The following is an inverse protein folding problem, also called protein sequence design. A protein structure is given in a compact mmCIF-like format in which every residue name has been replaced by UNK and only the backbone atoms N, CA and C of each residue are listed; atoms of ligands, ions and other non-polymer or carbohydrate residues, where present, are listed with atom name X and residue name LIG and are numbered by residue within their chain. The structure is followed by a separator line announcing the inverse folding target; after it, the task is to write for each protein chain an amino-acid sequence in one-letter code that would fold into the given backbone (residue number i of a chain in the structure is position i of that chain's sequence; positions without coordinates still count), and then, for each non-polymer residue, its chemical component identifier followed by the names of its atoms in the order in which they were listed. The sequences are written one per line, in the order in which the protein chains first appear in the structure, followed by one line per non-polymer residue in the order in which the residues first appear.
data_IF_485086713820
#
_entry.id   IF_485086713820
#
_cell.length_a   1.000
_cell.length_b   1.000
_cell.length_c   1.000
_cell.angle_alpha   90.00
_cell.angle_beta   90.00
_cell.angle_gamma   90.00
#
_symmetry.space_group_name_H-M   'P 1'
#
loop_
_entity.id
_entity.type
_entity.pdbx_description
1 polymer ?
#
# COMPACT_ATOMS: atom_id res chain seq x y z
N UNK A 1 40.67 11.51 -24.98
CA UNK A 1 41.14 11.43 -23.72
C UNK A 1 40.60 11.41 -21.92
N UNK A 2 40.29 12.60 -22.04
CA UNK A 2 39.65 13.17 -20.94
C UNK A 2 37.98 12.65 -19.72
N UNK A 3 37.14 12.05 -21.27
CA UNK A 3 36.23 12.12 -21.01
C UNK A 3 36.03 10.40 -21.05
N UNK A 4 36.73 9.56 -20.96
CA UNK A 4 36.44 8.08 -20.73
C UNK A 4 37.23 7.52 -19.14
N UNK A 5 37.42 8.68 -18.72
CA UNK A 5 37.93 8.50 -17.75
C UNK A 5 36.91 8.97 -16.26
N UNK A 6 35.69 9.70 -16.73
CA UNK A 6 34.76 10.25 -15.71
C UNK A 6 33.77 9.49 -15.79
N UNK A 7 33.68 8.88 -16.95
CA UNK A 7 32.50 7.03 -17.16
C UNK A 7 33.28 6.24 -16.45
N UNK A 8 34.36 5.67 -15.87
CA UNK A 8 35.12 5.22 -14.89
C UNK A 8 35.36 5.80 -13.50
N UNK A 9 35.24 6.68 -13.32
CA UNK A 9 34.65 7.20 -12.13
C UNK A 9 33.11 6.85 -11.44
N UNK A 10 32.46 6.87 -12.21
CA UNK A 10 31.04 6.65 -11.87
C UNK A 10 30.72 5.09 -12.07
N UNK A 11 31.57 4.16 -11.78
CA UNK A 11 31.23 2.56 -11.80
C UNK A 11 32.40 2.01 -10.43
N UNK A 12 32.90 3.28 -9.54
CA UNK A 12 33.54 2.11 -8.85
C UNK A 12 33.10 2.98 -7.18
N UNK A 13 31.84 2.76 -7.20
CA UNK A 13 30.80 3.35 -5.90
C UNK A 13 30.39 1.57 -5.29
N UNK A 14 31.04 0.95 -6.34
CA UNK A 14 30.79 -0.56 -5.86
C UNK A 14 31.91 -1.00 -4.54
N UNK A 15 31.70 -0.19 -3.66
CA UNK A 15 32.40 0.09 -2.26
C UNK A 15 32.00 -1.50 -1.51
N UNK A 16 33.43 -2.67 -1.66
CA UNK A 16 32.95 -3.51 -0.70
C UNK A 16 31.96 -4.15 -0.15
N UNK A 17 30.82 -4.90 -0.85
CA UNK A 17 30.29 -5.47 0.28
C UNK A 17 30.82 -6.73 0.83
N UNK A 18 31.17 -6.35 1.65
CA UNK A 18 31.28 -7.46 2.86
C UNK A 18 30.06 -8.46 2.74
N UNK A 19 30.77 -10.09 1.95
CA UNK A 19 29.70 -10.53 1.88
C UNK A 19 29.26 -11.16 3.38
N UNK A 20 27.85 -10.83 3.28
CA UNK A 20 27.08 -10.76 4.65
C UNK A 20 26.91 -12.12 4.38
N UNK A 21 27.14 -12.73 6.14
CA UNK A 21 27.11 -14.16 6.17
C UNK A 21 25.53 -14.62 5.89
N UNK A 22 25.78 -15.55 5.26
CA UNK A 22 24.41 -16.13 4.82
C UNK A 22 23.45 -16.42 5.54
N UNK A 23 22.63 -15.68 5.83
CA UNK A 23 21.09 -15.93 7.43
C UNK A 23 20.58 -17.58 6.87
N UNK A 24 20.86 -18.81 7.74
CA UNK A 24 20.56 -19.66 7.12
C UNK A 24 19.34 -20.18 7.68
N UNK A 25 19.16 -19.39 8.63
CA UNK A 25 17.71 -18.95 9.16
C UNK A 25 17.05 -18.24 8.79
N UNK A 26 15.81 -18.23 8.86
CA UNK A 26 14.66 -17.14 8.24
C UNK A 26 14.20 -16.34 9.70
N UNK A 27 14.25 -15.07 9.76
CA UNK A 27 13.57 -14.25 11.12
C UNK A 27 12.14 -14.66 11.52
N UNK A 28 11.33 -15.77 10.42
CA UNK A 28 9.94 -15.44 10.39
C UNK A 28 9.94 -17.18 10.97
N UNK A 29 8.40 -17.07 11.91
CA UNK A 29 7.74 -18.53 11.74
C UNK A 29 6.26 -18.07 11.00
N UNK A 30 5.85 -19.10 9.98
CA UNK A 30 5.04 -19.32 9.20
C UNK A 30 4.30 -20.16 9.83
N UNK A 31 2.80 -20.92 9.92
CA UNK A 31 2.21 -21.80 9.89
C UNK A 31 0.91 -21.20 9.27
N UNK A 32 0.90 -22.85 8.27
CA UNK A 32 -0.55 -22.95 7.62
C UNK A 32 -1.99 -22.90 8.32
N UNK A 33 -2.00 -23.54 9.70
CA UNK A 33 -3.03 -23.15 10.51
C UNK A 33 -3.59 -21.51 10.74
N UNK A 34 -2.72 -20.51 10.58
CA UNK A 34 -2.00 -19.51 10.91
C UNK A 34 -2.48 -18.42 9.68
N UNK A 35 -1.62 -18.94 8.35
CA UNK A 35 -1.53 -17.59 7.46
C UNK A 35 -2.87 -18.26 6.43
N UNK A 36 -2.91 -19.58 6.10
CA UNK A 36 -3.90 -19.72 5.19
C UNK A 36 -5.45 -19.05 5.84
N UNK A 37 -5.73 -19.07 7.08
CA UNK A 37 -7.12 -18.85 7.15
C UNK A 37 -7.28 -17.01 7.03
N UNK A 38 -5.70 -16.62 7.31
CA UNK A 38 -5.99 -14.71 7.29
C UNK A 38 -5.73 -14.59 6.09
N UNK A 39 -5.31 -15.19 5.20
CA UNK A 39 -4.91 -15.32 3.20
C UNK A 39 -6.42 -15.28 2.77
N UNK A 40 -7.19 -16.63 3.32
CA UNK A 40 -8.27 -16.86 2.52
C UNK A 40 -9.83 -16.06 3.12
N UNK A 41 -9.66 -15.58 4.62
CA UNK A 41 -10.49 -14.40 4.73
C UNK A 41 -9.58 -12.70 4.35
N UNK A 42 -8.84 -12.70 3.90
CA UNK A 42 -8.42 -11.17 3.27
C UNK A 42 -8.88 -11.31 2.06
N UNK A 43 -9.12 -12.42 0.66
CA UNK A 43 -8.71 -12.89 -0.88
C UNK A 43 -10.43 -12.66 -0.53
N UNK A 44 -11.13 -13.86 0.59
CA UNK A 44 -12.92 -13.60 0.46
C UNK A 44 -13.56 -11.77 0.68
N UNK A 45 -12.82 -11.26 1.61
CA UNK A 45 -13.33 -9.92 1.89
C UNK A 45 -13.04 -8.93 0.95
N UNK A 46 -11.67 -9.37 -0.13
CA UNK A 46 -11.53 -9.02 -0.89
C UNK A 46 -12.85 -8.98 -2.08
N UNK A 47 -12.72 -9.93 -2.47
CA UNK A 47 -14.11 -10.38 -3.50
C UNK A 47 -15.25 -9.89 -3.23
N UNK A 48 -15.81 -9.69 -2.16
CA UNK A 48 -17.20 -9.51 -1.62
C UNK A 48 -16.89 -7.74 -1.84
N UNK A 49 -15.89 -6.95 -1.35
CA UNK A 49 -15.70 -5.40 -1.73
C UNK A 49 -15.48 -5.55 -3.24
N UNK A 50 -15.28 -6.20 -3.73
CA UNK A 50 -15.40 -6.01 -4.89
C UNK A 50 -16.46 -6.04 -5.73
N UNK A 51 -17.41 -6.93 -5.09
CA UNK A 51 -18.82 -7.18 -5.42
C UNK A 51 -19.94 -5.66 -4.85
N UNK A 52 -19.40 -5.35 -4.25
CA UNK A 52 -20.16 -3.90 -3.77
C UNK A 52 -19.42 -2.63 -4.71
N UNK A 53 -18.30 -2.77 -5.20
CA UNK A 53 -17.47 -1.78 -6.10
C UNK A 53 -18.76 -2.07 -7.64
N UNK A 54 -18.53 -2.71 -7.92
CA UNK A 54 -19.40 -3.64 -8.80
C UNK A 54 -21.03 -3.13 -9.22
N UNK A 55 -21.21 -3.04 -7.87
CA UNK A 55 -22.94 -2.55 -7.92
C UNK A 55 -23.41 -1.43 -7.36
N UNK A 56 -21.81 -0.59 -7.36
CA UNK A 56 -22.22 0.90 -7.10
C UNK A 56 -22.18 1.96 -7.97
N UNK A 57 -23.47 2.71 -7.75
CA UNK A 57 -23.87 3.56 -8.77
C UNK A 57 -23.10 4.45 -9.25
N UNK A 58 -22.91 5.34 -10.57
CA UNK A 58 -23.02 6.66 -10.85
C UNK A 58 -23.30 8.07 -10.25
N UNK A 59 -22.68 8.97 -10.41
CA UNK A 59 -23.61 10.54 -10.52
C UNK A 59 -24.50 10.42 -11.40
N UNK A 60 -25.65 11.01 -11.27
CA UNK A 60 -26.44 11.42 -12.56
C UNK A 60 -26.07 12.70 -12.71
N UNK A 61 -26.10 13.20 -13.83
CA UNK A 61 -25.95 14.53 -14.37
C UNK A 61 -26.12 15.48 -13.45
N UNK A 62 -27.28 15.52 -12.92
CA UNK A 62 -28.11 16.36 -11.84
C UNK A 62 -27.23 16.60 -10.76
N UNK A 63 -26.72 15.73 -10.24
CA UNK A 63 -25.88 15.37 -9.15
C UNK A 63 -24.66 16.17 -9.26
N UNK A 64 -23.84 15.97 -10.71
CA UNK A 64 -22.72 16.24 -10.76
C UNK A 64 -22.75 17.45 -10.70
N UNK A 65 -23.91 18.38 -11.34
CA UNK A 65 -24.07 20.00 -11.38
C UNK A 65 -24.45 20.60 -9.76
N UNK A 66 -24.89 19.57 -9.25
CA UNK A 66 -25.22 20.36 -7.64
C UNK A 66 -24.25 20.08 -6.93
N UNK A 67 -22.82 19.75 -7.42
CA UNK A 67 -21.62 19.09 -6.49
C UNK A 67 -20.74 20.96 -6.06
N UNK A 68 -20.48 21.00 -4.94
CA UNK A 68 -19.59 22.68 -4.97
C UNK A 68 -18.59 22.15 -3.76
N UNK A 69 -17.35 22.77 -4.53
CA UNK A 69 -15.87 23.01 -3.79
C UNK A 69 -15.94 22.95 -2.19
N UNK A 70 -17.32 24.19 -2.03
CA UNK A 70 -17.46 24.18 -0.64
C UNK A 70 -17.66 23.10 0.09
N UNK A 71 -18.62 22.33 -0.39
CA UNK A 71 -18.66 21.06 0.41
C UNK A 71 -17.50 20.01 0.88
N UNK A 72 -16.30 20.37 0.15
CA UNK A 72 -15.13 19.61 0.65
C UNK A 72 -14.63 19.84 1.81
N UNK A 73 -14.04 19.28 2.73
CA UNK A 73 -13.33 19.88 4.22
C UNK A 73 -12.56 20.28 3.89
N UNK A 74 -11.80 21.20 4.46
CA UNK A 74 -10.51 22.44 4.22
C UNK A 74 -9.71 21.93 4.35
N UNK A 75 -9.16 20.57 4.88
CA UNK A 75 -7.94 20.21 4.40
C UNK A 75 -8.08 19.26 2.95
N UNK A 76 -8.98 18.88 2.82
CA UNK A 76 -8.66 18.53 1.23
C UNK A 76 -8.84 19.42 0.06
N UNK A 77 -10.11 20.36 0.43
CA UNK A 77 -10.71 21.79 -0.99
C UNK A 77 -9.64 22.16 -1.78
N UNK A 78 -8.18 22.11 -1.17
CA UNK A 78 -7.46 22.66 -2.15
C UNK A 78 -7.15 21.12 -3.52
N UNK A 79 -7.22 19.93 -3.12
CA UNK A 79 -7.51 19.33 -4.44
C UNK A 79 -8.84 19.10 -5.11
N UNK A 80 -9.76 20.05 -4.72
CA UNK A 80 -11.28 19.44 -5.10
C UNK A 80 -11.09 20.61 -6.75
N UNK A 81 -11.48 19.15 -8.01
CA UNK A 81 -11.67 20.38 -9.23
C UNK A 81 -10.03 19.72 -9.77
N UNK A 82 -9.04 19.09 -9.06
CA UNK A 82 -7.89 19.06 -9.79
C UNK A 82 -8.19 17.67 -10.87
N UNK A 83 -7.87 17.74 -12.12
CA UNK A 83 -8.03 16.78 -12.93
C UNK A 83 -6.96 17.14 -13.85
N UNK A 84 -6.31 15.18 -13.97
CA UNK A 84 -5.34 15.44 -15.01
C UNK A 84 -4.90 13.89 -15.33
N UNK A 85 -5.03 13.59 -17.03
CA UNK A 85 -4.83 12.28 -17.03
C UNK A 85 -3.35 12.32 -17.62
N UNK A 86 -2.38 12.79 -17.86
CA UNK A 86 -0.80 12.56 -17.75
C UNK A 86 -0.75 12.27 -16.34
N UNK A 87 -1.44 13.02 -15.36
CA UNK A 87 -1.12 12.63 -13.85
C UNK A 87 -1.52 11.36 -13.39
N UNK A 88 -2.59 10.85 -13.68
CA UNK A 88 -3.37 9.51 -13.92
C UNK A 88 -2.58 8.24 -14.49
N UNK A 89 -1.76 8.92 -15.92
CA UNK A 89 -1.03 7.42 -16.66
C UNK A 89 0.23 7.71 -15.55
N UNK A 90 1.08 8.98 -15.38
CA UNK A 90 2.40 8.93 -14.61
C UNK A 90 2.32 7.84 -13.39
N UNK A 91 1.26 8.32 -12.50
CA UNK A 91 1.04 7.21 -11.00
C UNK A 91 0.98 5.67 -11.80
N UNK A 92 0.45 5.29 -12.30
CA UNK A 92 1.05 3.92 -13.19
C UNK A 92 2.51 3.27 -13.16
N UNK A 93 3.38 4.33 -13.31
CA UNK A 93 4.78 3.64 -12.99
C UNK A 93 5.66 3.49 -11.80
N UNK A 94 5.48 4.30 -11.13
CA UNK A 94 5.82 4.37 -9.49
C UNK A 94 4.86 3.24 -8.97
N UNK A 95 3.89 3.03 -8.99
CA UNK A 95 2.55 2.28 -8.52
C UNK A 95 3.22 0.25 -9.17
N UNK A 96 3.30 0.02 -10.61
CA UNK A 96 3.80 -1.17 -10.50
C UNK A 96 5.18 -1.50 -10.34
N UNK A 97 6.18 -0.59 -10.26
CA UNK A 97 7.46 -0.47 -9.67
C UNK A 97 7.70 -1.39 -8.56
N UNK A 98 6.64 -0.59 -7.61
CA UNK A 98 6.66 -0.63 -6.00
C UNK A 98 6.00 -2.36 -5.92
N UNK A 99 5.44 -3.17 -6.82
CA UNK A 99 5.37 -4.31 -6.81
C UNK A 99 6.68 -5.67 -7.22
N UNK A 100 7.49 -4.62 -7.75
CA UNK A 100 8.40 -5.42 -9.00
C UNK A 100 9.72 -5.64 -7.42
N UNK A 101 9.60 -4.68 -6.47
CA UNK A 101 10.62 -4.28 -5.04
C UNK A 101 10.83 -5.65 -3.99
N UNK A 102 9.39 -6.24 -3.39
CA UNK A 102 9.55 -7.64 -2.96
C UNK A 102 10.20 -8.64 -4.00
N UNK A 103 9.96 -8.25 -5.13
CA UNK A 103 10.39 -9.76 -5.67
C UNK A 103 11.75 -9.56 -6.12
N UNK A 104 12.23 -8.10 -6.70
CA UNK A 104 13.97 -7.96 -6.45
C UNK A 104 14.94 -8.13 -5.35
N UNK A 105 13.95 -8.20 -4.08
CA UNK A 105 14.30 -9.03 -2.70
C UNK A 105 15.60 -10.43 -2.83
N UNK A 106 14.23 -11.16 -3.32
CA UNK A 106 14.47 -12.69 -3.78
C UNK A 106 15.61 -12.98 -4.33
N UNK A 107 16.48 -12.00 -5.28
CA UNK A 107 17.88 -11.92 -6.23
C UNK A 107 18.97 -11.93 -4.67
N UNK A 108 18.68 -11.53 -3.62
CA UNK A 108 19.84 -11.38 -2.45
C UNK A 108 19.69 -12.95 -1.94
N UNK A 109 20.65 -13.62 -2.11
CA UNK A 109 20.44 -14.50 -1.17
C UNK A 109 20.07 -15.53 0.03
N UNK A 110 20.53 -14.46 1.22
CA UNK A 110 19.52 -14.49 2.30
C UNK A 110 18.23 -14.62 1.97
N UNK A 111 17.45 -14.15 1.61
CA UNK A 111 15.90 -14.05 1.12
C UNK A 111 15.60 -14.97 -0.29
N UNK A 112 16.11 -15.30 -0.99
CA UNK A 112 15.85 -15.74 -1.80
C UNK A 112 15.65 -17.51 -1.47
N UNK A 113 16.83 -17.71 -0.62
CA UNK A 113 16.75 -18.91 -0.16
C UNK A 113 15.54 -19.37 1.22
N UNK A 114 14.51 -18.62 1.20
CA UNK A 114 13.14 -18.27 1.84
C UNK A 114 12.38 -18.03 1.51
N UNK A 115 12.21 -18.05 0.05
CA UNK A 115 11.36 -17.16 -1.14
C UNK A 115 9.92 -17.61 -1.13
N UNK A 116 9.63 -19.19 -0.90
CA UNK A 116 8.32 -19.51 -0.12
C UNK A 116 7.43 -18.77 0.71
N UNK A 117 8.35 -18.26 1.87
CA UNK A 117 8.12 -18.16 2.78
C UNK A 117 8.02 -16.32 2.72
N UNK A 118 8.72 -16.00 2.43
CA UNK A 118 8.55 -13.95 1.78
C UNK A 118 7.07 -14.16 0.87
N UNK A 119 7.13 -15.17 -0.04
CA UNK A 119 5.94 -15.11 -0.82
C UNK A 119 5.00 -14.95 -0.02
N UNK A 120 4.46 -15.91 0.74
CA UNK A 120 3.55 -16.17 1.38
C UNK A 120 2.78 -15.14 2.53
N UNK A 121 4.17 -14.57 2.97
CA UNK A 121 3.63 -13.16 3.82
C UNK A 121 3.27 -12.27 3.01
N UNK A 122 3.81 -11.69 1.64
CA UNK A 122 3.91 -10.65 0.99
C UNK A 122 2.30 -10.60 -0.18
N UNK A 123 1.71 -12.06 0.23
CA UNK A 123 0.44 -12.24 -0.40
C UNK A 123 -0.57 -11.96 0.49
N UNK A 124 -0.01 -12.60 2.20
CA UNK A 124 -1.14 -12.27 3.25
C UNK A 124 -1.25 -10.36 3.30
N UNK A 125 -0.08 -9.89 3.58
CA UNK A 125 0.19 -8.60 2.99
C UNK A 125 -0.58 -8.09 1.95
N UNK A 126 -0.87 -7.89 0.81
CA UNK A 126 -1.64 -7.77 0.39
C UNK A 126 -3.15 -8.21 0.32
N UNK A 127 -3.20 -9.02 0.76
CA UNK A 127 -4.68 -9.95 0.95
C UNK A 127 -5.11 -9.02 2.02
N UNK A 128 -4.62 -8.39 2.89
CA UNK A 128 -5.07 -7.61 4.12
C UNK A 128 -5.19 -6.30 3.45
N UNK A 129 -4.67 -5.96 2.42
CA UNK A 129 -4.54 -4.10 2.12
C UNK A 129 -5.85 -4.32 0.99
N UNK A 130 -5.67 -5.44 0.26
CA UNK A 130 -6.71 -5.40 -0.57
C UNK A 130 -8.22 -5.45 -0.29
N UNK A 131 -8.25 -6.23 1.29
CA UNK A 131 -9.50 -6.46 2.02
C UNK A 131 -9.96 -5.18 2.58
N UNK A 132 -8.87 -4.12 2.75
CA UNK A 132 -9.74 -2.96 3.23
C UNK A 132 -10.04 -2.01 2.23
N UNK A 133 -9.32 -2.02 1.35
CA UNK A 133 -9.50 -1.31 0.49
C UNK A 133 -10.81 -1.40 -0.38
N UNK A 134 -11.09 -2.73 -0.77
CA UNK A 134 -12.04 -3.46 -1.97
C UNK A 134 -13.51 -3.00 -0.99
N UNK A 135 -13.37 -3.13 0.18
CA UNK A 135 -14.69 -3.08 0.83
C UNK A 135 -15.02 -1.46 1.21
N UNK A 136 -13.97 -0.67 1.66
CA UNK A 136 -13.98 0.96 1.38
C UNK A 136 -14.86 1.56 0.51
N UNK A 137 -13.96 0.90 0.03
CA UNK A 137 -14.33 1.80 -1.74
C UNK A 137 -15.54 1.16 -2.32
N UNK A 138 -16.17 -0.05 -2.17
CA UNK A 138 -17.25 -0.23 -2.54
C UNK A 138 -18.89 0.28 -1.31
N UNK A 139 -18.35 0.23 -0.28
CA UNK A 139 -19.36 0.94 0.92
C UNK A 139 -19.32 1.91 1.04
N UNK A 140 -18.62 3.22 0.59
CA UNK A 140 -18.45 4.21 0.99
C UNK A 140 -18.56 5.34 -0.33
N UNK A 141 -19.61 5.92 -0.20
CA UNK A 141 -19.70 6.77 -1.21
C UNK A 141 -18.91 8.33 -1.23
N UNK A 142 -17.80 8.50 -1.44
CA UNK A 142 -16.99 9.85 -1.49
C UNK A 142 -16.76 10.14 -2.87
N UNK A 143 -16.95 11.08 -3.69
CA UNK A 143 -16.87 11.93 -4.83
C UNK A 143 -15.16 11.87 -4.96
N UNK A 144 -14.71 12.06 -5.56
CA UNK A 144 -13.17 11.73 -6.50
C UNK A 144 -13.08 13.34 -6.94
N UNK A 145 -11.87 14.11 -6.61
CA UNK A 145 -11.75 15.36 -6.92
C UNK A 145 -11.90 16.20 -7.92
N UNK A 146 -11.60 14.80 -9.21
CA UNK A 146 -12.51 15.18 -10.67
C UNK A 146 -13.95 15.75 -10.82
N UNK A 147 -14.42 15.24 -9.94
CA UNK A 147 -15.74 15.43 -9.58
C UNK A 147 -15.98 17.00 -10.03
N UNK A 148 -15.45 18.09 -9.09
CA UNK A 148 -15.90 19.18 -8.97
C UNK A 148 -14.63 20.12 -9.67
N UNK A 149 -14.31 19.58 -10.74
CA UNK A 149 -13.50 20.00 -11.99
C UNK A 149 -14.06 20.17 -13.07
N UNK A 150 -14.03 21.62 -13.21
CA UNK A 150 -14.89 21.96 -14.64
C UNK A 150 -14.29 21.58 -15.75
N UNK A 151 -12.99 20.73 -15.99
CA UNK A 151 -11.97 20.43 -17.38
C UNK A 151 -12.14 18.95 -17.71
N UNK A 152 -12.74 18.34 -16.73
CA UNK A 152 -13.52 16.76 -16.57
C UNK A 152 -14.52 16.38 -17.29
N UNK A 153 -14.75 15.29 -18.25
CA UNK A 153 -15.71 15.51 -19.05
C UNK A 153 -16.44 14.58 -18.23
N UNK A 154 -17.90 14.81 -18.80
CA UNK A 154 -19.05 14.45 -18.18
C UNK A 154 -19.35 12.85 -17.91
N UNK A 155 -19.11 11.85 -18.25
CA UNK A 155 -19.00 10.52 -18.50
C UNK A 155 -17.94 10.07 -17.70
N UNK A 156 -16.96 10.72 -17.94
CA UNK A 156 -15.89 10.35 -16.32
C UNK A 156 -16.48 11.06 -14.92
N UNK A 157 -17.20 12.12 -14.40
CA UNK A 157 -17.93 12.45 -13.64
C UNK A 157 -19.09 11.31 -13.12
N UNK A 158 -19.88 11.15 -14.04
CA UNK A 158 -20.63 10.30 -14.11
C UNK A 158 -20.57 8.74 -13.69
N UNK A 159 -19.37 7.93 -14.24
CA UNK A 159 -18.93 6.45 -13.95
C UNK A 159 -19.04 6.34 -12.85
N UNK A 160 -19.13 5.09 -12.24
CA UNK A 160 -19.15 4.83 -10.92
C UNK A 160 -18.17 4.72 -10.01
N UNK A 161 -16.97 4.48 -10.91
CA UNK A 161 -15.61 5.18 -10.43
C UNK A 161 -15.66 6.58 -9.91
N UNK A 162 -16.26 7.09 -9.59
CA UNK A 162 -16.39 8.51 -9.58
C UNK A 162 -16.56 9.39 -7.98
N UNK A 163 -17.40 8.20 -7.35
CA UNK A 163 -17.69 7.91 -5.91
C UNK A 163 -16.49 7.01 -5.02
N UNK A 164 -15.54 6.67 -5.91
CA UNK A 164 -14.35 5.91 -4.92
C UNK A 164 -13.38 6.67 -4.68
N UNK A 165 -13.60 7.77 -4.17
CA UNK A 165 -12.54 8.66 -3.57
C UNK A 165 -11.84 7.67 -2.15
N UNK A 166 -12.29 7.55 -1.37
CA UNK A 166 -12.19 6.53 0.37
C UNK A 166 -11.98 5.29 -0.24
N UNK A 167 -10.66 5.06 0.38
CA UNK A 167 -9.58 5.60 0.77
C UNK A 167 -8.73 5.30 -1.02
N UNK A 168 -7.41 6.04 -1.25
CA UNK A 168 -6.70 5.61 -2.06
C UNK A 168 -5.74 4.25 -1.87
N UNK A 169 -6.78 3.24 -2.42
CA UNK A 169 -5.91 2.08 -3.33
C UNK A 169 -4.42 1.94 -3.56
N UNK A 170 -4.53 2.69 -4.75
CA UNK A 170 -3.08 3.02 -5.36
C UNK A 170 -1.96 2.90 -4.26
N UNK A 171 -1.85 4.00 -3.72
CA UNK A 171 -1.34 4.31 -2.55
C UNK A 171 -0.95 3.95 -1.58
N UNK A 172 -2.07 2.85 -0.84
CA UNK A 172 -1.86 1.49 -0.01
C UNK A 172 -1.36 0.46 -0.60
N UNK A 173 -1.36 0.17 -1.83
CA UNK A 173 -0.77 -0.97 -2.29
C UNK A 173 0.51 -0.76 -2.51
N UNK A 174 0.72 0.26 -3.10
CA UNK A 174 2.43 0.60 -3.03
C UNK A 174 3.38 0.99 -1.72
N UNK A 175 2.54 1.01 -0.51
CA UNK A 175 3.34 1.59 0.39
C UNK A 175 3.10 0.40 1.08
N UNK A 176 2.07 -0.54 0.92
CA UNK A 176 1.98 -2.21 1.44
C UNK A 176 3.50 -2.68 1.08
N UNK A 177 3.65 -2.68 -0.64
CA UNK A 177 4.84 -3.28 -1.00
C UNK A 177 5.65 -2.93 -0.50
N UNK A 178 6.12 -1.97 -1.10
CA UNK A 178 7.89 -1.36 -0.21
C UNK A 178 7.83 -0.90 0.97
N UNK A 179 7.08 -1.04 2.00
CA UNK A 179 7.11 -1.04 3.26
C UNK A 179 7.58 -2.42 3.58
N UNK A 180 6.83 -3.61 3.13
CA UNK A 180 6.83 -4.79 3.10
C UNK A 180 8.62 -5.39 2.71
N UNK A 181 9.11 -4.75 1.64
CA UNK A 181 10.16 -5.06 0.77
C UNK A 181 10.82 -4.70 2.00
N UNK A 182 11.45 -3.43 2.43
CA UNK A 182 11.82 -2.82 3.55
C UNK A 182 12.55 -3.20 4.75
N UNK A 183 11.04 -4.19 5.33
CA UNK A 183 10.84 -4.72 6.75
C UNK A 183 11.62 -5.84 6.41
N UNK A 184 11.20 -6.76 5.16
CA UNK A 184 12.07 -8.09 4.71
C UNK A 184 13.68 -7.62 5.12
N UNK A 185 13.63 -6.87 4.06
CA UNK A 185 15.19 -6.48 3.68
C UNK A 185 15.90 -6.61 5.00
N UNK A 186 15.59 -5.26 5.93
CA UNK A 186 15.49 -5.21 7.12
C UNK A 186 16.04 -6.51 8.49
N UNK A 187 14.95 -7.27 7.95
CA UNK A 187 14.95 -8.44 9.22
C UNK A 187 15.96 -9.40 8.64
N UNK A 188 16.28 -9.89 6.79
CA UNK A 188 17.47 -10.97 6.61
C UNK A 188 18.74 -10.00 6.78
N UNK A 189 19.10 -8.70 6.51
CA UNK A 189 19.99 -8.37 6.43
C UNK A 189 20.35 -7.20 7.94
N UNK A 190 20.26 -7.35 9.13
CA UNK A 190 20.48 -6.79 10.31
C UNK A 190 21.71 -5.98 10.68
N UNK A 191 23.14 -6.10 9.84
CA UNK A 191 24.03 -5.31 9.99
C UNK A 191 23.95 -4.56 8.71
N UNK A 192 22.95 -4.82 7.52
CA UNK A 192 23.38 -3.91 6.12
C UNK A 192 23.17 -2.40 6.44
N UNK A 193 24.67 -1.73 6.41
CA UNK A 193 24.26 -0.26 5.34
C UNK A 193 23.00 0.27 4.59
N UNK A 194 22.58 -0.71 3.83
CA UNK A 194 21.51 0.11 3.32
C UNK A 194 20.33 -0.12 3.45
N UNK A 195 19.69 -0.21 4.96
CA UNK A 195 18.77 -0.10 5.63
C UNK A 195 17.92 1.35 5.29
N UNK A 196 18.32 2.65 5.73
CA UNK A 196 17.85 4.03 5.60
C UNK A 196 17.93 3.95 4.32
N UNK A 197 18.39 3.33 3.10
CA UNK A 197 18.26 3.85 1.66
C UNK A 197 17.12 3.03 1.48
N UNK A 198 17.02 1.60 2.02
CA UNK A 198 15.35 1.02 1.24
C UNK A 198 14.15 1.70 2.08
N UNK A 199 14.58 1.82 3.25
CA UNK A 199 13.45 2.81 4.43
C UNK A 199 13.01 3.97 3.44
N UNK A 200 13.55 4.55 2.92
CA UNK A 200 13.43 6.17 2.32
C UNK A 200 12.59 5.57 0.77
N UNK A 201 13.04 4.67 0.20
CA UNK A 201 12.59 4.28 -1.14
C UNK A 201 11.12 4.07 -0.65
N UNK A 202 11.53 3.40 0.07
CA UNK A 202 9.52 2.75 0.71
C UNK A 202 8.87 3.79 1.25
N UNK A 203 9.48 5.02 1.82
CA UNK A 203 8.67 6.14 1.94
C UNK A 203 8.25 6.88 1.01
N UNK A 204 9.39 7.62 -0.23
CA UNK A 204 9.39 8.09 -1.55
C UNK A 204 8.29 7.83 -2.40
N UNK A 205 8.65 6.43 -2.42
CA UNK A 205 7.88 5.53 -3.31
C UNK A 205 6.51 5.96 -3.33
N UNK A 206 5.71 5.01 -2.40
CA UNK A 206 3.77 5.75 -2.10
C UNK A 206 3.85 7.28 -2.14
N UNK A 207 4.38 7.37 -1.75
CA UNK A 207 4.34 9.10 -1.53
C UNK A 207 4.45 9.60 -2.56
N UNK A 208 5.10 9.89 -3.55
CA UNK A 208 5.21 10.19 -5.26
C UNK A 208 4.03 9.28 -5.86
N UNK A 209 3.41 8.25 -5.73
CA UNK A 209 1.90 7.96 -5.88
C UNK A 209 0.83 8.61 -5.52
N UNK A 210 0.78 9.17 -4.21
CA UNK A 210 -0.21 9.59 -3.73
C UNK A 210 -0.54 11.52 -3.82
N UNK A 211 0.84 12.11 -4.61
CA UNK A 211 1.20 13.00 -4.94
C UNK A 211 0.43 12.92 -6.46
N UNK A 212 0.62 12.00 -7.10
CA UNK A 212 0.38 12.04 -8.60
C UNK A 212 -1.28 11.51 -8.41
N UNK A 213 -1.66 10.69 -7.95
CA UNK A 213 -3.11 10.65 -7.72
C UNK A 213 -3.71 11.63 -7.07
N UNK A 214 -3.08 12.66 -6.27
CA UNK A 214 -3.98 14.18 -6.05
C UNK A 214 -4.05 15.09 -7.24
N UNK A 215 -2.77 15.18 -8.23
CA UNK A 215 -2.93 15.52 -8.80
C UNK A 215 -3.71 15.09 -10.39
N UNK A 216 -3.78 14.23 -10.56
CA UNK A 216 -5.15 13.28 -11.33
C UNK A 216 -6.15 13.72 -10.92
N UNK A 217 -6.75 14.35 -9.90
CA UNK A 217 -7.97 14.30 -9.09
C UNK A 217 -8.70 13.00 -8.92
N UNK A 218 -8.03 12.06 -8.80
CA UNK A 218 -8.46 10.86 -7.78
C UNK A 218 -8.43 10.51 -6.33
N UNK A 219 -8.13 11.21 -5.96
CA UNK A 219 -8.16 10.90 -4.38
C UNK A 219 -7.49 12.45 -3.77
N UNK A 220 -7.98 12.67 -2.51
CA UNK A 220 -7.73 13.70 -2.08
C UNK A 220 -6.46 13.72 -0.95
N UNK A 221 -5.95 14.17 -0.40
CA UNK A 221 -4.91 14.27 0.83
C UNK A 221 -5.36 13.62 1.66
N UNK A 222 -6.52 13.45 2.60
CA UNK A 222 -6.93 12.65 3.16
C UNK A 222 -7.08 11.38 3.16
N UNK A 223 -7.70 10.82 1.89
CA UNK A 223 -7.32 9.42 1.55
C UNK A 223 -6.26 9.26 1.17
N UNK A 224 -5.20 9.50 0.94
CA UNK A 224 -3.91 9.12 0.15
C UNK A 224 -3.30 9.01 1.54
N UNK A 225 -3.35 10.24 2.89
CA UNK A 225 -2.85 10.02 4.29
C UNK A 225 -3.34 8.36 4.54
N UNK A 226 -4.48 8.37 4.83
CA UNK A 226 -5.18 7.33 5.45
C UNK A 226 -4.65 5.72 4.57
N UNK A 227 -5.15 5.71 3.15
CA UNK A 227 -4.13 4.53 2.69
C UNK A 227 -2.44 4.56 2.72
N UNK A 228 -1.75 5.55 2.75
CA UNK A 228 -0.28 5.51 3.03
C UNK A 228 -0.38 4.33 4.41
N UNK A 229 -0.85 5.10 5.30
CA UNK A 229 -0.61 4.71 6.96
C UNK A 229 -1.01 3.38 7.10
N UNK A 230 -2.39 2.92 6.47
CA UNK A 230 -3.04 1.54 6.35
C UNK A 230 -2.15 0.44 5.42
N UNK A 231 -1.29 0.55 4.58
CA UNK A 231 -0.68 0.06 3.69
C UNK A 231 0.93 -0.11 4.27
N UNK A 232 1.31 1.02 4.58
CA UNK A 232 2.65 1.14 5.39
C UNK A 232 2.12 -0.01 6.55
N UNK A 233 1.27 0.51 7.60
CA UNK A 233 1.30 -0.87 8.44
C UNK A 233 0.68 -2.18 8.18
N UNK A 234 -0.06 -2.49 7.32
CA UNK A 234 -0.04 -3.72 7.00
C UNK A 234 1.23 -4.76 6.59
N UNK A 235 2.23 -3.43 5.62
CA UNK A 235 3.51 -3.88 4.96
C UNK A 235 4.82 -3.92 6.18
N UNK A 236 4.43 -3.35 7.15
CA UNK A 236 5.41 -3.52 8.33
C UNK A 236 4.67 -4.99 9.27
N UNK A 237 3.71 -4.69 9.75
CA UNK A 237 2.88 -5.14 10.82
C UNK A 237 2.78 -7.03 10.55
N UNK A 238 2.89 -7.59 9.18
CA UNK A 238 2.64 -8.69 8.94
C UNK A 238 3.79 -9.29 9.16
N UNK A 239 4.81 -9.03 8.46
CA UNK A 239 5.99 -9.46 8.64
C UNK A 239 6.75 -9.75 10.13
N UNK A 240 6.31 -8.21 11.02
CA UNK A 240 6.76 -7.60 12.42
C UNK A 240 5.96 -8.61 13.41
N UNK A 241 4.76 -9.24 13.11
CA UNK A 241 4.13 -10.24 13.78
C UNK A 241 4.90 -11.77 13.65
N UNK A 242 5.04 -11.95 12.38
CA UNK A 242 5.63 -13.03 12.30
C UNK A 242 7.15 -13.33 12.55
N UNK A 243 7.91 -12.09 13.16
CA UNK A 243 9.17 -12.41 13.39
C UNK A 243 9.36 -13.14 15.12
N UNK A 244 10.42 -14.50 14.67
CA UNK A 244 11.26 -15.40 15.69
C UNK A 244 11.00 -14.45 17.01
N UNK A 245 11.66 -13.48 16.93
CA UNK A 245 11.51 -12.58 18.18
C UNK A 245 10.85 -11.68 18.33
N UNK A 246 10.05 -11.87 18.10
CA UNK A 246 9.35 -10.51 18.36
C UNK A 246 8.23 -11.54 19.64
N UNK A 247 8.57 -10.24 20.56
CA UNK A 247 7.88 -10.10 22.24
C UNK A 247 6.58 -9.71 22.04
N UNK A 248 6.02 -9.16 21.23
CA UNK A 248 4.47 -8.56 21.13
C UNK A 248 3.89 -9.92 22.31
N UNK A 249 3.39 -8.99 23.58
CA UNK A 249 2.20 -9.36 24.46
C UNK A 249 0.98 -9.50 24.12
N UNK A 250 0.66 -9.15 22.55
CA UNK A 250 -0.22 -8.51 21.91
C UNK A 250 -1.44 -9.01 21.47
N UNK A 251 -2.33 -9.42 22.44
CA UNK A 251 -3.32 -10.45 22.31
C UNK A 251 -4.04 -9.94 21.63
N UNK A 252 -5.19 -10.34 20.30
CA UNK A 252 -6.68 -9.70 19.89
C UNK A 252 -7.26 -11.13 20.06
N UNK A 253 -8.43 -10.74 21.18
CA UNK A 253 -9.59 -11.70 21.14
C UNK A 253 -10.56 -11.14 20.55
N UNK A 254 -11.64 -12.06 19.48
CA UNK A 254 -12.92 -11.30 19.06
C UNK A 254 -13.46 -11.75 20.79
N UNK A 255 -14.49 -10.90 21.11
CA UNK A 255 -15.29 -11.04 22.30
C UNK A 255 -16.83 -10.61 21.29
N UNK A 256 -17.76 -11.93 21.60
CA UNK A 256 -19.28 -12.32 20.83
C UNK A 256 -19.75 -11.98 22.12
N UNK A 257 -20.49 -11.00 22.15
CA UNK A 257 -21.64 -11.36 23.23
C UNK A 257 -23.07 -11.30 23.02
N UNK A 258 -24.49 -11.69 23.60
CA UNK A 258 -25.34 -11.36 22.58
C UNK A 258 -25.95 -9.71 22.20
N UNK A 259 -25.64 -9.01 23.22
CA UNK A 259 -25.64 -7.51 22.81
C UNK A 259 -24.38 -6.91 22.32
N UNK A 260 -23.17 -7.30 21.97
CA UNK A 260 -21.88 -6.56 21.58
C UNK A 260 -21.27 -7.32 20.58
N UNK A 261 -20.61 -7.12 19.82
CA UNK A 261 -19.31 -8.11 18.96
C UNK A 261 -18.19 -6.94 18.68
N UNK A 262 -17.31 -6.98 19.52
CA UNK A 262 -15.61 -6.18 19.13
C UNK A 262 -14.79 -7.00 20.03
N UNK A 263 -13.90 -6.81 19.08
CA UNK A 263 -12.51 -6.85 19.63
C UNK A 263 -11.30 -6.32 20.73
N UNK A 264 -11.37 -7.40 21.99
CA UNK A 264 -9.84 -7.06 23.20
C UNK A 264 -8.64 -6.74 22.51
N UNK A 265 -8.09 -5.71 22.52
CA UNK A 265 -6.81 -5.75 22.23
C UNK A 265 -6.17 -5.77 23.52
N UNK A 266 -5.25 -6.33 24.06
CA UNK A 266 -4.35 -6.77 25.48
C UNK A 266 -3.12 -6.52 25.02
N UNK A 267 -2.25 -5.50 25.83
CA UNK A 267 -0.64 -5.48 25.54
C UNK A 267 -0.17 -5.77 26.73
N UNK A 268 0.04 -6.73 27.14
CA UNK A 268 0.70 -7.49 28.75
C UNK A 268 2.27 -6.67 28.67
N UNK A 269 2.65 -6.18 29.52
CA UNK A 269 3.73 -5.41 29.71
C UNK A 269 4.69 -6.10 30.74
#
# INVERSE_FOLDING_TARGET
MKLLHRIFLGLTLLASFKQAQSQTESPYKTSWKVDAPIIGAGVGLSVLGVSFIKNKDGLTEQQVNSVSKSDVNGTDRFIAGNYSTSADKASYYPFYASFAMPVALLLNKNEGSKAGQIVALYIETMAITGALYSNSAGLINRNRPFVYSDNAPMDKKTSAGARRSFYAGHTAATAAATFFAAKVFQDFNPDSKAKPYVWAAAAIVPASVAYLRSKAGMHFLTDNLLGYALGAGAGILVPQLHKKTNKTNLTLTPVITPEYKYATLACTF
#
